data_IF_614161719790
#
_entry.id   IF_614161719790
#
_cell.length_a   1.000
_cell.length_b   1.000
_cell.length_c   1.000
_cell.angle_alpha   90.00
_cell.angle_beta   90.00
_cell.angle_gamma   90.00
#
_symmetry.space_group_name_H-M   'P 1'
#
loop_
_entity.id
_entity.type
_entity.pdbx_description
1 polymer ?
#
# COMPACT_ATOMS: atom_id res chain seq x y z
N UNK A 1 -32.34 18.59 -18.64
CA UNK A 1 -31.05 18.54 -18.70
C UNK A 1 -30.22 18.03 -18.96
N UNK A 2 -28.59 18.67 -18.87
CA UNK A 2 -27.80 18.14 -19.94
C UNK A 2 -27.49 16.35 -19.13
N UNK A 3 -27.63 15.84 -19.75
CA UNK A 3 -27.26 14.23 -19.54
C UNK A 3 -25.79 14.11 -18.93
N UNK A 4 -24.69 14.87 -19.59
CA UNK A 4 -23.28 14.41 -19.12
C UNK A 4 -23.15 15.19 -18.14
N UNK A 5 -23.80 15.97 -17.30
CA UNK A 5 -23.54 16.46 -15.76
C UNK A 5 -23.72 14.82 -15.20
N UNK A 6 -24.74 14.41 -15.14
CA UNK A 6 -24.96 13.10 -14.47
C UNK A 6 -24.45 11.90 -15.24
N UNK A 7 -23.68 11.87 -15.85
CA UNK A 7 -22.88 10.73 -16.09
C UNK A 7 -20.99 11.11 -15.73
N UNK A 8 -20.57 12.68 -15.45
CA UNK A 8 -19.66 12.87 -14.83
C UNK A 8 -19.60 12.59 -13.27
N UNK A 9 -21.05 12.83 -12.94
CA UNK A 9 -21.04 12.43 -11.05
C UNK A 9 -21.17 11.23 -10.63
N UNK A 10 -22.23 10.31 -11.70
CA UNK A 10 -21.91 8.73 -11.77
C UNK A 10 -20.55 7.94 -11.80
N UNK A 11 -19.16 8.59 -12.24
CA UNK A 11 -17.99 8.03 -12.82
C UNK A 11 -17.01 8.59 -11.40
N UNK A 12 -17.63 10.11 -10.73
CA UNK A 12 -16.89 10.52 -9.41
C UNK A 12 -16.79 9.18 -8.48
N UNK A 13 -18.63 8.92 -8.20
CA UNK A 13 -18.50 8.00 -7.44
C UNK A 13 -18.44 6.96 -7.77
N UNK A 14 -18.41 6.07 -8.99
CA UNK A 14 -18.00 4.92 -9.08
C UNK A 14 -16.52 4.91 -8.88
N UNK A 15 -15.77 5.99 -9.47
CA UNK A 15 -13.96 6.07 -8.91
C UNK A 15 -13.98 5.87 -7.42
N UNK A 16 -14.68 7.04 -6.98
CA UNK A 16 -14.66 6.41 -4.98
C UNK A 16 -15.24 5.08 -4.44
N UNK A 17 -16.16 4.65 -5.03
CA UNK A 17 -15.74 3.45 -4.85
C UNK A 17 -15.46 2.14 -4.72
N UNK A 18 -14.59 2.25 -6.21
CA UNK A 18 -13.45 1.05 -6.55
C UNK A 18 -12.53 1.73 -5.51
N UNK A 19 -12.03 2.88 -5.35
CA UNK A 19 -11.24 3.07 -4.03
C UNK A 19 -11.31 2.67 -2.96
N UNK A 20 -12.37 2.84 -2.21
CA UNK A 20 -12.99 2.06 -0.99
C UNK A 20 -12.57 0.87 -0.93
N UNK A 21 -13.43 -0.15 -2.28
CA UNK A 21 -13.23 -1.31 -2.05
C UNK A 21 -11.85 -1.79 -2.42
N UNK A 22 -10.62 -1.29 -3.14
CA UNK A 22 -9.69 -1.55 -3.42
C UNK A 22 -8.69 -1.39 -1.89
N UNK A 23 -8.99 -0.34 -1.49
CA UNK A 23 -8.08 0.12 0.52
C UNK A 23 -9.13 -1.53 0.58
N UNK A 24 -10.82 -1.92 1.12
CA UNK A 24 -10.99 -3.14 2.14
C UNK A 24 -10.11 -3.96 1.67
N UNK A 25 -10.26 -4.43 0.52
CA UNK A 25 -9.10 -5.69 -0.13
C UNK A 25 -8.06 -5.74 0.30
N UNK A 26 -7.29 -4.70 0.55
CA UNK A 26 -6.01 -4.69 1.09
C UNK A 26 -6.12 -4.91 2.05
N UNK A 27 -6.74 -4.22 3.42
CA UNK A 27 -6.61 -4.00 3.99
C UNK A 27 -7.25 -5.55 5.18
N UNK A 28 -8.36 -6.42 4.32
CA UNK A 28 -8.58 -7.61 4.57
C UNK A 28 -7.47 -8.31 4.64
N UNK A 29 -6.47 -7.99 3.89
CA UNK A 29 -4.72 -8.75 3.30
C UNK A 29 -3.86 -8.58 4.34
N UNK A 30 -4.03 -7.63 4.61
CA UNK A 30 -3.21 -7.05 5.54
C UNK A 30 -3.30 -8.47 6.95
N UNK A 31 -4.98 -8.07 7.39
CA UNK A 31 -5.40 -9.13 8.53
C UNK A 31 -5.08 -10.50 8.66
N UNK A 32 -5.37 -10.68 7.63
CA UNK A 32 -4.90 -12.24 6.99
C UNK A 32 -3.47 -12.33 7.28
N UNK A 33 -2.56 -11.83 6.94
CA UNK A 33 -1.39 -12.09 6.73
C UNK A 33 -0.54 -11.89 8.36
N UNK A 34 -1.48 -11.06 9.17
CA UNK A 34 -1.12 -10.66 10.36
C UNK A 34 -1.39 -11.96 11.07
N UNK A 35 -2.74 -12.27 11.07
CA UNK A 35 -3.26 -13.51 11.57
C UNK A 35 -1.89 -14.87 11.50
N UNK A 36 -1.95 -15.49 10.12
CA UNK A 36 -0.77 -16.00 9.55
C UNK A 36 0.54 -16.09 9.72
N UNK A 37 0.96 -14.75 10.63
CA UNK A 37 2.12 -14.48 10.71
C UNK A 37 2.46 -15.16 12.24
N UNK A 38 1.23 -14.64 13.11
CA UNK A 38 1.31 -15.05 14.46
C UNK A 38 0.85 -16.23 14.88
N UNK A 39 0.89 -16.97 13.71
CA UNK A 39 0.79 -19.10 13.90
C UNK A 39 2.19 -18.91 13.59
N UNK A 40 2.56 -18.88 12.47
CA UNK A 40 4.12 -18.91 12.00
C UNK A 40 5.09 -18.64 13.74
N UNK A 41 4.85 -17.62 14.09
CA UNK A 41 6.09 -17.19 15.31
C UNK A 41 5.27 -18.71 16.42
N UNK A 42 4.61 -19.20 17.02
CA UNK A 42 3.97 -19.81 17.35
C UNK A 42 4.47 -21.17 16.79
N UNK A 43 4.89 -21.46 15.97
CA UNK A 43 5.33 -22.86 15.44
C UNK A 43 6.78 -22.84 15.55
N UNK A 44 7.37 -21.62 15.17
CA UNK A 44 8.52 -21.13 15.08
C UNK A 44 9.06 -21.43 17.14
N UNK A 45 8.61 -20.72 17.94
CA UNK A 45 8.91 -20.89 19.37
C UNK A 45 8.83 -22.45 19.81
N UNK A 46 7.99 -23.18 19.08
CA UNK A 46 7.91 -24.50 19.48
C UNK A 46 8.70 -25.14 18.98
N UNK A 47 9.50 -24.87 18.06
CA UNK A 47 10.46 -25.45 17.18
C UNK A 47 11.86 -25.23 17.58
N UNK A 48 12.03 -24.09 17.73
CA UNK A 48 13.32 -23.75 18.59
C UNK A 48 13.45 -24.49 20.03
N UNK A 49 12.58 -24.44 20.85
CA UNK A 49 12.61 -25.16 22.13
C UNK A 49 12.68 -26.70 22.09
N UNK A 50 12.48 -27.26 20.83
CA UNK A 50 12.67 -28.68 20.88
C UNK A 50 14.12 -29.19 20.28
N UNK A 51 14.74 -27.80 19.60
CA UNK A 51 16.02 -27.85 18.76
C UNK A 51 16.92 -27.54 20.26
N UNK A 52 16.30 -26.57 21.22
CA UNK A 52 17.41 -26.46 22.61
C UNK A 52 17.54 -27.00 23.64
N UNK A 53 16.10 -27.89 23.84
CA UNK A 53 16.33 -28.93 24.76
C UNK A 53 16.76 -30.45 25.07
N UNK A 54 17.04 -30.80 23.24
CA UNK A 54 17.37 -32.01 23.18
C UNK A 54 19.53 -32.48 23.01
N UNK A 55 19.75 -32.08 24.01
CA UNK A 55 21.40 -33.12 24.07
C UNK A 55 20.89 -34.47 23.69
N UNK A 56 20.69 -35.02 22.76
CA UNK A 56 20.87 -36.65 22.59
C UNK A 56 20.05 -37.01 21.76
N UNK A 57 19.17 -35.88 20.96
CA UNK A 57 18.30 -36.43 19.28
C UNK A 57 19.33 -36.80 18.34
N UNK A 58 18.88 -38.04 17.83
CA UNK A 58 19.13 -38.87 16.24
C UNK A 58 19.18 -37.48 15.25
N UNK A 59 20.60 -37.38 14.53
CA UNK A 59 20.86 -36.62 13.81
C UNK A 59 19.49 -36.25 12.65
N UNK A 60 18.85 -37.25 12.24
CA UNK A 60 17.65 -37.43 11.13
C UNK A 60 16.75 -36.13 11.71
N UNK A 61 16.32 -36.47 13.29
CA UNK A 61 15.41 -35.83 13.55
C UNK A 61 16.17 -34.24 13.71
N UNK A 62 17.19 -34.48 14.02
CA UNK A 62 17.30 -32.62 13.68
C UNK A 62 17.32 -32.08 12.70
N UNK A 63 17.97 -32.86 11.56
CA UNK A 63 17.66 -32.31 10.16
C UNK A 63 16.01 -32.23 9.73
N UNK A 64 15.34 -32.97 10.12
CA UNK A 64 14.05 -32.49 10.27
C UNK A 64 13.32 -31.33 10.59
N UNK A 65 13.76 -30.90 11.91
CA UNK A 65 13.21 -29.70 12.61
C UNK A 65 14.31 -28.65 11.63
N UNK A 66 15.38 -28.80 11.55
CA UNK A 66 15.93 -27.77 10.76
C UNK A 66 15.38 -27.14 9.06
N UNK A 67 15.07 -28.63 8.15
CA UNK A 67 14.25 -28.22 7.61
C UNK A 67 12.78 -27.38 7.68
N UNK A 68 12.09 -27.90 8.90
CA UNK A 68 10.68 -27.34 9.10
C UNK A 68 11.05 -25.85 9.24
N UNK A 69 12.31 -25.92 10.37
CA UNK A 69 12.42 -24.49 10.52
C UNK A 69 12.81 -23.23 9.57
N UNK A 70 13.85 -24.30 8.28
CA UNK A 70 13.78 -23.25 6.81
C UNK A 70 12.72 -22.99 6.21
N UNK A 71 11.60 -23.87 6.16
CA UNK A 71 10.30 -23.79 5.65
C UNK A 71 9.72 -22.25 6.20
N UNK A 72 9.95 -22.55 7.49
CA UNK A 72 8.77 -21.23 8.66
C UNK A 72 9.20 -19.98 7.85
N UNK A 73 10.71 -19.88 7.98
CA UNK A 73 11.49 -18.59 7.54
C UNK A 73 11.24 -18.36 6.11
N UNK A 74 11.15 -19.19 5.32
CA UNK A 74 11.25 -19.00 3.80
C UNK A 74 9.62 -18.66 3.58
N UNK A 75 8.08 -19.05 4.22
CA UNK A 75 7.41 -18.54 4.59
C UNK A 75 6.87 -17.23 5.28
N UNK A 76 7.32 -17.44 6.38
CA UNK A 76 7.77 -16.00 7.09
C UNK A 76 7.92 -14.81 5.92
N UNK A 77 9.18 -14.82 5.15
CA UNK A 77 9.77 -14.18 4.51
C UNK A 77 8.72 -13.90 3.37
N UNK A 78 8.50 -14.49 2.51
CA UNK A 78 7.20 -14.19 1.60
C UNK A 78 5.95 -13.49 1.67
N UNK A 79 5.65 -13.82 3.18
CA UNK A 79 4.63 -12.97 4.01
C UNK A 79 4.92 -11.59 4.08
N UNK A 80 6.17 -11.40 4.37
CA UNK A 80 6.27 -10.18 4.69
C UNK A 80 6.94 -9.34 4.11
N UNK A 81 7.53 -9.54 2.50
CA UNK A 81 7.51 -9.35 0.64
C UNK A 81 6.06 -9.09 0.07
N UNK A 82 4.99 -9.92 0.66
CA UNK A 82 3.79 -9.75 0.33
C UNK A 82 3.20 -8.41 0.99
N UNK A 83 3.17 -8.56 2.03
CA UNK A 83 2.90 -7.08 3.25
C UNK A 83 3.49 -5.75 2.60
N UNK A 84 4.91 -6.29 2.15
CA UNK A 84 5.49 -4.56 1.64
C UNK A 84 4.76 -4.36 0.54
N UNK A 85 4.71 -4.85 -0.33
CA UNK A 85 3.63 -4.94 -1.66
C UNK A 85 2.08 -4.10 -1.27
N UNK A 86 1.79 -4.72 -0.17
CA UNK A 86 0.29 -4.48 -0.16
C UNK A 86 0.71 -2.59 0.39
N UNK A 87 1.21 -2.39 1.42
CA UNK A 87 1.72 -1.27 2.25
C UNK A 87 2.37 -0.09 0.96
N UNK A 88 2.97 -0.79 0.19
CA UNK A 88 3.03 0.49 -1.33
C UNK A 88 1.27 0.42 -1.84
N UNK A 89 0.37 -0.05 -1.98
CA UNK A 89 -0.54 0.34 -2.50
C UNK A 89 -1.25 0.67 -1.85
N UNK A 90 -1.17 0.29 -0.36
CA UNK A 90 -1.98 1.39 0.66
C UNK A 90 -1.91 3.15 0.52
N UNK A 91 -0.53 3.21 -0.42
CA UNK A 91 0.27 4.90 -0.13
C UNK A 91 0.18 5.18 -1.05
N UNK A 92 -0.30 4.30 -2.16
CA UNK A 92 -0.42 4.55 -3.59
C UNK A 92 -1.67 5.36 -3.37
N UNK A 93 -2.94 4.57 -3.09
CA UNK A 93 -4.35 4.75 -2.82
C UNK A 93 -4.51 5.85 -1.77
N UNK A 94 -3.76 6.60 -0.67
CA UNK A 94 -3.84 7.52 0.10
C UNK A 94 -3.09 9.11 -1.04
N UNK A 95 -2.34 8.47 -1.87
CA UNK A 95 -1.57 9.59 -2.67
C UNK A 95 -2.63 10.02 -4.06
N UNK A 96 -3.69 8.97 -4.58
CA UNK A 96 -4.74 9.42 -5.34
C UNK A 96 -5.74 9.60 -4.53
N UNK A 97 -5.97 9.70 -3.31
CA UNK A 97 -6.91 10.46 -2.44
C UNK A 97 -6.30 12.23 -2.41
N UNK A 98 -5.64 12.43 -2.11
CA UNK A 98 -4.91 13.23 -1.89
C UNK A 98 -4.51 14.39 -2.91
N UNK A 99 -4.11 13.47 -4.50
CA UNK A 99 -4.40 13.81 -5.57
C UNK A 99 -5.97 14.58 -6.18
N UNK A 100 -6.96 13.67 -5.52
CA UNK A 100 -8.54 13.92 -6.30
C UNK A 100 -9.03 15.41 -5.30
N UNK A 101 -8.40 15.70 -4.24
CA UNK A 101 -8.87 16.25 -3.20
C UNK A 101 -8.37 17.61 -3.96
N UNK A 102 -7.05 17.86 -4.17
CA UNK A 102 -5.94 18.77 -4.85
C UNK A 102 -6.79 19.53 -6.25
N UNK A 103 -7.24 18.22 -7.19
CA UNK A 103 -7.84 18.57 -8.38
C UNK A 103 -8.96 19.24 -8.32
N UNK A 104 -9.85 18.79 -7.04
CA UNK A 104 -11.10 19.24 -6.88
C UNK A 104 -10.99 20.77 -6.27
N UNK A 105 -10.31 21.13 -5.96
CA UNK A 105 -10.13 22.36 -5.63
C UNK A 105 -9.16 23.39 -6.36
N UNK A 106 -8.29 22.73 -7.42
CA UNK A 106 -8.02 23.44 -8.65
C UNK A 106 -9.35 23.83 -9.64
N UNK A 107 -10.07 22.83 -9.74
CA UNK A 107 -11.21 23.03 -10.35
C UNK A 107 -11.59 24.55 -9.97
N UNK A 108 -11.90 24.33 -8.77
CA UNK A 108 -12.86 25.66 -8.13
C UNK A 108 -12.55 26.95 -8.56
N UNK A 109 -11.09 27.17 -8.30
CA UNK A 109 -10.36 28.32 -8.87
C UNK A 109 -10.15 28.06 -10.23
N UNK A 110 -10.22 27.40 -10.98
CA UNK A 110 -9.82 27.17 -12.69
C UNK A 110 -10.98 27.48 -13.43
N UNK A 111 -12.91 27.37 -12.52
CA UNK A 111 -13.70 27.64 -12.96
C UNK A 111 -14.14 29.01 -12.65
N UNK A 112 -13.42 29.69 -11.58
CA UNK A 112 -13.87 31.27 -11.24
C UNK A 112 -13.19 32.00 -12.44
N UNK A 113 -13.84 33.46 -12.68
CA UNK A 113 -13.58 34.20 -13.51
C UNK A 113 -12.12 35.05 -13.15
N UNK A 114 -11.14 35.10 -14.09
CA UNK A 114 -9.75 35.84 -13.82
C UNK A 114 -9.51 37.37 -13.19
N UNK A 115 -10.78 38.45 -13.59
CA UNK A 115 -11.41 39.31 -13.22
C UNK A 115 -11.94 38.96 -11.82
N UNK A 116 -12.58 38.22 -11.35
CA UNK A 116 -13.08 37.90 -9.96
C UNK A 116 -12.17 37.41 -8.70
N UNK A 117 -11.01 36.83 -9.71
CA UNK A 117 -10.21 36.45 -8.48
C UNK A 117 -8.83 37.25 -7.85
N UNK A 118 -8.64 36.97 -6.34
CA UNK A 118 -7.75 37.65 -5.50
C UNK A 118 -6.82 37.57 -5.94
N UNK A 119 -5.72 38.25 -4.98
CA UNK A 119 -4.16 37.91 -5.12
C UNK A 119 -4.13 36.68 -4.02
N UNK A 120 -4.75 36.71 -3.30
CA UNK A 120 -5.05 35.40 -2.28
C UNK A 120 -5.33 34.23 -3.10
N UNK A 121 -6.40 33.71 -3.88
CA UNK A 121 -6.85 33.16 -4.85
C UNK A 121 -5.80 32.42 -5.59
N UNK A 122 -4.61 33.85 -6.18
CA UNK A 122 -3.86 33.37 -7.49
C UNK A 122 -2.39 32.68 -5.96
N UNK A 123 -2.20 32.92 -5.35
CA UNK A 123 -1.18 32.02 -4.14
C UNK A 123 -1.75 31.14 -4.37
N UNK A 124 -3.20 30.58 -3.40
CA UNK A 124 -3.94 29.16 -3.18
C UNK A 124 -3.85 28.08 -5.07
N UNK A 125 -3.95 28.60 -6.26
CA UNK A 125 -3.84 28.13 -6.87
C UNK A 125 -2.31 27.65 -7.57
N UNK A 126 -1.36 28.46 -6.97
CA UNK A 126 0.19 28.28 -7.31
C UNK A 126 0.21 26.78 -6.11
N UNK A 127 -0.17 26.97 -5.04
CA UNK A 127 0.29 26.16 -3.85
C UNK A 127 -0.25 24.52 -4.07
N UNK A 128 -1.66 24.77 -4.90
CA UNK A 128 -2.41 23.67 -5.02
C UNK A 128 -1.25 23.09 -6.19
N UNK A 129 -0.75 23.79 -7.60
CA UNK A 129 -0.15 23.22 -8.35
C UNK A 129 1.48 22.57 -7.88
N UNK A 130 1.96 22.75 -6.63
CA UNK A 130 3.12 22.37 -6.29
C UNK A 130 2.66 21.06 -5.23
N UNK A 131 1.77 21.36 -4.81
CA UNK A 131 1.32 20.17 -3.67
C UNK A 131 1.21 19.33 -4.51
N UNK A 132 0.74 19.37 -6.07
CA UNK A 132 0.22 17.90 -6.79
C UNK A 132 1.40 17.64 -7.87
N UNK A 133 2.50 18.48 -7.97
CA UNK A 133 3.86 18.18 -8.27
C UNK A 133 4.54 17.58 -7.11
N UNK A 134 4.14 17.68 -6.23
CA UNK A 134 4.81 16.90 -4.36
C UNK A 134 4.19 15.44 -4.66
N UNK A 135 3.05 15.28 -4.90
CA UNK A 135 2.05 14.21 -5.32
C UNK A 135 2.80 13.37 -6.32
N UNK A 136 3.04 13.97 -7.42
CA UNK A 136 3.96 13.06 -8.52
C UNK A 136 5.11 12.35 -7.76
N UNK A 137 5.66 13.35 -7.67
CA UNK A 137 6.80 12.82 -7.02
C UNK A 137 6.80 11.90 -5.72
N UNK A 138 6.26 11.86 -4.98
CA UNK A 138 6.00 10.91 -3.63
C UNK A 138 5.78 9.26 -4.74
N UNK A 139 5.05 9.36 -5.95
CA UNK A 139 4.75 8.40 -6.64
C UNK A 139 5.76 7.69 -7.49
N UNK A 140 6.58 8.75 -7.99
CA UNK A 140 7.59 7.80 -8.73
C UNK A 140 8.57 7.46 -7.42
N UNK A 141 8.86 8.23 -6.38
CA UNK A 141 9.95 7.05 -5.14
C UNK A 141 9.14 6.07 -5.09
N UNK A 142 7.24 5.54 -4.73
CA UNK A 142 7.05 3.88 -4.67
C UNK A 142 7.45 3.22 -5.99
N UNK A 143 7.70 4.10 -7.30
CA UNK A 143 8.15 3.06 -8.49
C UNK A 143 9.50 2.67 -8.53
N UNK A 144 10.43 3.69 -7.93
CA UNK A 144 11.57 3.33 -7.70
C UNK A 144 11.57 2.47 -6.68
N UNK A 145 10.83 2.19 -5.72
CA UNK A 145 11.17 1.13 -4.57
C UNK A 145 10.78 -0.01 -5.09
N UNK A 146 9.47 0.11 -6.23
CA UNK A 146 8.64 -1.58 -6.55
C UNK A 146 10.13 -1.89 -7.60
N UNK A 147 11.14 -1.17 -8.31
CA UNK A 147 11.66 -1.28 -9.28
C UNK A 147 13.13 -1.77 -9.08
N UNK A 148 13.60 -1.00 -7.83
CA UNK A 148 14.57 -2.32 -7.02
C UNK A 148 14.23 -3.15 -6.61
N UNK A 149 12.97 -3.33 -5.42
CA UNK A 149 12.59 -4.69 -5.33
C UNK A 149 12.29 -5.53 -6.42
N UNK A 150 11.96 -5.35 -7.87
CA UNK A 150 11.99 -6.21 -8.26
C UNK A 150 13.32 -6.98 -8.96
N UNK A 151 14.57 -5.73 -8.97
CA UNK A 151 15.81 -6.10 -9.76
C UNK A 151 16.62 -6.82 -8.67
N UNK A 152 16.07 -6.37 -7.58
CA UNK A 152 17.48 -7.44 -6.17
C UNK A 152 16.63 -8.82 -6.62
N UNK A 153 15.42 -8.99 -6.93
CA UNK A 153 14.21 -10.45 -7.04
C UNK A 153 14.64 -11.24 -8.12
N UNK A 154 15.71 -10.90 -9.37
CA UNK A 154 16.31 -11.29 -10.14
C UNK A 154 17.68 -12.38 -10.19
#
# INVERSE_FOLDING_TARGET
YPTWKRTLTRRAREAQMNRFCKAQTIQRRLEEIEVTFRELEQQGIKLEKLLRDEDGTPADQKTQWMNQLLYLVQKKNSLMSEESDLMIAVQELKLEEQQWQLDHRLRFYMNMEESLKTPEDRVAEQEILAQLVEVVNKRNVLIHIQEEKRLSEL
#
